data_IF_617880132376
#
_entry.id   IF_617880132376
#
_cell.length_a   1.000
_cell.length_b   1.000
_cell.length_c   1.000
_cell.angle_alpha   90.00
_cell.angle_beta   90.00
_cell.angle_gamma   90.00
#
_symmetry.space_group_name_H-M   'P 1'
#
loop_
_entity.id
_entity.type
_entity.pdbx_description
1 polymer ?
#
# COMPACT_ATOMS: atom_id res chain seq x y z
N UNK A 1 -15.37 -5.54 -23.91
CA UNK A 1 -16.30 -6.64 -23.41
C UNK A 1 -16.12 -5.65 -21.91
N UNK A 2 -17.52 -5.89 -21.44
CA UNK A 2 -17.19 -5.24 -20.02
C UNK A 2 -16.99 -6.33 -19.11
N UNK A 3 -15.93 -5.20 -18.41
CA UNK A 3 -14.89 -5.86 -17.10
C UNK A 3 -15.54 -7.04 -16.47
N UNK A 4 -16.99 -6.65 -15.94
CA UNK A 4 -17.71 -7.81 -15.52
C UNK A 4 -18.79 -8.01 -15.65
N UNK A 5 -19.03 -9.08 -16.74
CA UNK A 5 -20.09 -9.44 -17.42
C UNK A 5 -20.60 -10.97 -17.03
N UNK A 6 -19.76 -11.83 -15.86
CA UNK A 6 -19.82 -13.08 -15.97
C UNK A 6 -20.88 -12.96 -14.38
N UNK A 7 -21.24 -14.43 -14.45
CA UNK A 7 -22.12 -14.76 -13.10
C UNK A 7 -20.72 -14.78 -11.50
N UNK A 8 -21.71 -14.47 -10.74
CA UNK A 8 -20.23 -14.04 -9.48
C UNK A 8 -19.70 -13.32 -9.45
N UNK A 9 -19.71 -11.73 -9.97
CA UNK A 9 -18.97 -10.50 -10.34
C UNK A 9 -19.76 -9.62 -9.20
N UNK A 10 -19.32 -9.28 -8.35
CA UNK A 10 -19.90 -8.52 -7.15
C UNK A 10 -19.72 -7.43 -7.38
N UNK A 11 -20.26 -6.24 -7.43
CA UNK A 11 -20.31 -4.82 -7.59
C UNK A 11 -19.71 -3.92 -6.08
N UNK A 12 -18.62 -3.58 -6.34
CA UNK A 12 -18.06 -2.89 -5.12
C UNK A 12 -18.35 -1.15 -5.33
N UNK A 13 -18.52 -1.00 -6.48
CA UNK A 13 -18.81 0.63 -6.28
C UNK A 13 -20.10 1.29 -7.73
N UNK A 14 -20.53 2.33 -7.72
CA UNK A 14 -21.19 2.96 -8.89
C UNK A 14 -21.08 4.11 -9.42
N UNK A 15 -21.01 4.57 -10.08
CA UNK A 15 -20.92 6.44 -10.44
C UNK A 15 -22.54 6.51 -9.76
N UNK A 16 -23.14 7.95 -10.14
CA UNK A 16 -24.16 8.62 -9.57
C UNK A 16 -25.26 7.88 -10.66
N UNK A 17 -24.65 7.76 -12.17
CA UNK A 17 -25.58 7.57 -12.97
C UNK A 17 -25.89 5.86 -12.60
N UNK A 18 -25.14 5.48 -12.05
CA UNK A 18 -25.87 3.82 -11.42
C UNK A 18 -25.03 2.92 -12.26
N UNK A 19 -24.19 3.39 -13.48
CA UNK A 19 -23.09 2.89 -13.76
C UNK A 19 -21.98 2.10 -13.22
N UNK A 20 -21.27 1.44 -13.35
CA UNK A 20 -20.60 -0.18 -12.35
C UNK A 20 -19.77 0.92 -12.43
N UNK A 21 -18.41 1.39 -11.69
CA UNK A 21 -17.47 2.26 -11.23
C UNK A 21 -16.43 0.79 -10.98
N UNK A 22 -16.82 0.01 -9.77
CA UNK A 22 -15.72 -1.13 -9.22
C UNK A 22 -16.41 -2.37 -9.14
N UNK A 23 -15.58 -3.25 -9.41
CA UNK A 23 -16.33 -4.77 -9.42
C UNK A 23 -15.07 -5.93 -8.90
N UNK A 24 -15.60 -6.73 -8.38
CA UNK A 24 -14.74 -8.04 -7.81
C UNK A 24 -15.43 -9.30 -8.42
N UNK A 25 -14.45 -10.54 -8.75
CA UNK A 25 -14.83 -11.82 -9.10
C UNK A 25 -13.43 -12.47 -8.39
N UNK A 26 -14.19 -13.20 -7.76
CA UNK A 26 -13.65 -14.12 -6.96
C UNK A 26 -13.37 -15.86 -7.45
N UNK A 27 -12.41 -16.97 -7.89
CA UNK A 27 -12.88 -18.09 -8.69
C UNK A 27 -11.60 -18.74 -8.21
N UNK A 28 -11.63 -20.18 -8.62
CA UNK A 28 -9.73 -21.23 -8.21
C UNK A 28 -8.81 -20.55 -8.17
N UNK A 29 -8.70 -19.68 -9.42
CA UNK A 29 -7.22 -18.88 -9.97
C UNK A 29 -7.05 -17.57 -9.28
N UNK A 30 -8.10 -16.93 -8.07
CA UNK A 30 -7.68 -15.98 -7.33
C UNK A 30 -8.74 -14.99 -7.41
N UNK A 31 -8.02 -13.58 -6.51
CA UNK A 31 -9.26 -12.48 -6.97
C UNK A 31 -8.72 -11.91 -7.80
N UNK A 32 -10.11 -11.25 -8.89
CA UNK A 32 -9.81 -9.66 -9.95
C UNK A 32 -10.63 -8.55 -9.36
N UNK A 33 -9.95 -7.80 -9.28
CA UNK A 33 -10.62 -6.66 -9.37
C UNK A 33 -10.84 -5.65 -10.36
N UNK A 34 -11.26 -4.98 -11.34
CA UNK A 34 -11.74 -3.94 -12.05
C UNK A 34 -12.75 -2.71 -11.62
N UNK A 35 -11.49 -1.58 -12.07
CA UNK A 35 -11.70 -0.19 -11.39
C UNK A 35 -11.60 0.52 -12.72
N UNK A 36 -13.17 1.84 -12.81
CA UNK A 36 -13.27 2.75 -13.70
C UNK A 36 -12.20 4.13 -13.35
N UNK A 37 -11.59 4.13 -12.33
CA UNK A 37 -10.41 4.94 -12.13
C UNK A 37 -9.50 4.28 -11.44
N UNK A 38 -8.52 5.04 -11.39
CA UNK A 38 -7.21 3.86 -10.53
C UNK A 38 -7.45 4.60 -8.74
N UNK A 39 -7.21 3.23 -8.37
CA UNK A 39 -7.30 3.81 -6.79
C UNK A 39 -6.38 3.83 -6.39
N UNK A 40 -6.22 5.23 -6.13
CA UNK A 40 -4.96 6.38 -5.45
C UNK A 40 -5.52 6.28 -3.79
N UNK A 41 -6.22 5.84 -3.24
CA UNK A 41 -6.48 6.23 -1.55
C UNK A 41 -4.95 4.37 -1.03
N UNK A 42 -4.04 5.23 -0.30
CA UNK A 42 -3.09 4.13 0.09
C UNK A 42 -3.79 3.29 1.35
N UNK A 43 -5.00 3.57 1.87
CA UNK A 43 -5.44 2.71 2.69
C UNK A 43 -6.18 1.42 1.99
N UNK A 44 -6.91 1.87 0.62
CA UNK A 44 -7.38 1.10 -0.18
C UNK A 44 -6.49 0.25 -0.57
N UNK A 45 -5.32 0.51 -1.78
CA UNK A 45 -4.42 -0.25 -1.79
C UNK A 45 -3.75 -1.26 -0.70
N UNK A 46 -3.43 -1.05 0.12
CA UNK A 46 -3.20 -1.51 1.47
C UNK A 46 -3.94 -2.86 1.83
N UNK A 47 -5.48 -2.25 1.81
CA UNK A 47 -6.23 -3.46 2.12
C UNK A 47 -6.13 -4.72 1.31
N UNK A 48 -6.16 -4.19 0.06
CA UNK A 48 -6.10 -5.12 -1.60
C UNK A 48 -4.75 -5.90 -1.43
N UNK A 49 -3.21 -5.33 -1.33
CA UNK A 49 -1.96 -5.46 -1.43
C UNK A 49 -2.05 -6.86 -0.26
N UNK A 50 -2.82 -6.46 1.41
CA UNK A 50 -2.29 -7.58 2.14
C UNK A 50 -3.46 -8.83 2.13
N UNK A 51 -4.74 -8.54 1.36
CA UNK A 51 -5.60 -9.84 0.51
C UNK A 51 -4.80 -10.33 -0.64
N UNK A 52 -3.71 -9.92 -1.02
CA UNK A 52 -3.40 -10.35 -1.80
C UNK A 52 -1.67 -11.07 -1.17
N UNK A 53 -1.88 -11.25 0.01
CA UNK A 53 -0.41 -11.63 0.72
C UNK A 53 0.94 -11.11 0.58
N UNK A 54 0.73 -9.76 0.27
CA UNK A 54 2.03 -8.53 0.14
C UNK A 54 2.37 -8.08 1.64
N UNK A 55 3.74 -7.80 1.74
CA UNK A 55 3.89 -7.41 3.22
C UNK A 55 3.62 -5.91 2.80
N UNK A 56 3.46 -5.44 4.01
CA UNK A 56 2.91 -3.58 4.34
C UNK A 56 4.23 -3.53 5.06
N UNK A 57 5.09 -2.39 4.45
CA UNK A 57 6.46 -1.98 4.78
C UNK A 57 6.32 -0.46 5.67
N UNK A 58 5.24 0.20 5.47
CA UNK A 58 4.57 1.06 6.51
C UNK A 58 3.23 1.43 6.45
N UNK A 59 3.22 1.49 7.88
CA UNK A 59 1.22 1.53 8.05
C UNK A 59 0.73 2.99 7.72
N UNK A 60 1.74 4.00 7.32
CA UNK A 60 0.97 5.17 7.41
C UNK A 60 1.26 5.74 5.66
N UNK A 61 0.65 6.46 6.05
CA UNK A 61 0.77 7.64 3.79
C UNK A 61 1.38 8.41 3.71
N UNK A 62 3.11 7.71 4.27
CA UNK A 62 4.23 8.14 3.75
C UNK A 62 4.79 7.42 2.25
N UNK A 63 5.63 8.77 1.73
CA UNK A 63 6.16 8.14 0.67
C UNK A 63 7.38 7.16 1.21
N UNK A 64 7.09 5.93 0.84
CA UNK A 64 8.20 5.19 1.29
C UNK A 64 8.63 4.21 -0.01
N UNK A 65 10.10 4.16 0.14
CA UNK A 65 10.99 3.82 -1.46
C UNK A 65 11.74 2.38 -0.54
N UNK A 66 11.72 0.97 -1.12
CA UNK A 66 12.62 0.09 -0.61
C UNK A 66 13.02 -0.35 -2.18
N UNK A 67 14.80 -0.73 -1.74
CA UNK A 67 15.54 -0.93 -2.63
C UNK A 67 16.81 -0.83 -2.60
N UNK A 68 17.58 -1.76 -2.72
CA UNK A 68 19.02 -1.62 -3.06
C UNK A 68 19.49 -1.75 -1.41
N UNK A 69 19.18 -2.42 -0.68
CA UNK A 69 19.01 -2.66 0.87
C UNK A 69 19.12 -1.56 1.35
N UNK A 70 18.10 -0.33 1.12
CA UNK A 70 17.59 0.59 1.97
C UNK A 70 15.94 0.73 1.77
N UNK A 71 15.75 1.63 2.97
CA UNK A 71 14.80 1.70 3.03
C UNK A 71 14.71 3.43 3.33
N UNK A 72 13.68 4.03 2.38
CA UNK A 72 13.56 5.39 2.68
C UNK A 72 12.05 5.98 2.63
N UNK A 73 11.94 6.82 3.76
CA UNK A 73 10.72 7.29 4.26
C UNK A 73 10.71 8.93 4.48
N UNK A 74 9.91 9.49 3.24
CA UNK A 74 9.35 10.79 3.72
C UNK A 74 7.93 10.95 4.35
N UNK A 75 8.38 11.84 5.36
CA UNK A 75 6.97 12.49 6.17
C UNK A 75 6.33 13.41 5.74
N UNK A 76 5.24 13.44 5.89
CA UNK A 76 4.48 15.39 5.64
C UNK A 76 4.35 16.04 7.20
N UNK A 77 3.83 14.78 8.24
CA UNK A 77 3.46 15.23 9.15
C UNK A 77 4.35 14.46 10.54
N UNK A 78 5.40 13.97 10.32
CA UNK A 78 6.19 13.33 11.29
C UNK A 78 5.30 12.50 12.01
N UNK A 79 5.98 12.37 12.96
CA UNK A 79 5.83 11.58 14.45
C UNK A 79 6.19 9.69 14.26
N UNK A 80 5.17 8.82 15.28
CA UNK A 80 5.47 7.92 15.79
C UNK A 80 5.35 6.91 14.04
N UNK A 81 6.60 6.01 14.28
CA UNK A 81 6.17 5.03 13.05
C UNK A 81 6.66 3.40 13.74
N UNK A 82 6.03 2.62 12.66
CA UNK A 82 6.69 1.09 12.78
C UNK A 82 6.49 0.86 11.56
N UNK A 83 7.53 0.80 10.68
CA UNK A 83 8.18 -0.07 9.78
C UNK A 83 8.54 -1.27 9.46
N UNK A 84 8.08 -2.40 8.79
CA UNK A 84 8.40 -3.78 8.59
C UNK A 84 9.29 -3.29 7.03
N UNK A 85 10.62 -3.39 7.20
CA UNK A 85 11.31 -3.42 5.65
C UNK A 85 11.91 -5.45 5.68
N UNK A 86 11.43 -5.33 4.40
CA UNK A 86 11.53 -6.70 3.89
C UNK A 86 12.83 -7.47 4.43
N UNK A 87 12.65 -8.73 4.93
CA UNK A 87 13.87 -9.36 5.70
C UNK A 87 14.72 -8.56 6.74
N UNK A 88 13.99 -7.70 6.90
CA UNK A 88 14.98 -6.83 8.49
C UNK A 88 14.18 -6.41 9.83
N UNK A 89 14.38 -6.31 11.01
CA UNK A 89 13.84 -5.90 11.88
C UNK A 89 12.75 -4.85 12.08
N UNK A 90 12.01 -5.29 12.63
CA UNK A 90 10.71 -4.08 12.69
C UNK A 90 11.96 -2.74 13.26
N UNK A 91 11.28 -1.56 12.93
CA UNK A 91 11.64 -0.07 12.81
C UNK A 91 10.59 0.69 13.75
N UNK A 92 10.47 0.84 15.36
CA UNK A 92 10.12 2.10 15.79
C UNK A 92 11.00 2.95 15.76
N UNK A 93 10.09 4.07 15.71
CA UNK A 93 11.27 5.02 15.57
C UNK A 93 10.42 6.54 15.33
N UNK A 94 10.56 7.60 15.61
CA UNK A 94 9.63 9.16 15.56
C UNK A 94 10.71 9.57 14.26
N UNK A 95 9.89 10.23 13.36
CA UNK A 95 10.44 11.04 12.24
C UNK A 95 9.75 12.56 12.22
N UNK A 96 10.84 13.46 12.03
CA UNK A 96 10.42 14.55 11.90
C UNK A 96 10.05 14.90 10.80
N UNK A 97 8.58 15.69 11.06
CA UNK A 97 7.87 16.34 9.66
C UNK A 97 8.78 16.78 8.86
N UNK A 98 8.22 16.75 7.19
CA UNK A 98 8.68 17.25 6.13
C UNK A 98 10.36 17.13 5.94
N UNK A 99 10.68 15.82 6.37
CA UNK A 99 12.10 15.54 6.36
C UNK A 99 12.28 13.45 5.00
N UNK A 100 13.23 13.31 4.94
CA UNK A 100 13.20 12.04 4.55
C UNK A 100 14.62 11.51 5.47
N UNK A 101 14.07 10.68 5.64
CA UNK A 101 14.95 9.36 6.59
C UNK A 101 15.61 8.35 5.77
N UNK A 102 16.66 7.63 5.98
CA UNK A 102 16.95 6.79 5.00
C UNK A 102 17.61 6.01 6.23
N UNK A 103 17.19 3.96 6.11
CA UNK A 103 17.44 3.68 6.87
C UNK A 103 18.47 2.49 6.07
N UNK A 104 19.11 1.72 6.78
CA UNK A 104 19.62 0.21 6.55
C UNK A 104 18.70 -0.60 6.54
N UNK A 105 18.35 -1.26 5.59
CA UNK A 105 16.84 -2.64 5.66
C UNK A 105 17.48 -3.94 6.39
N UNK A 106 18.83 -3.95 6.24
CA UNK A 106 19.01 -5.33 6.87
C UNK A 106 19.07 -5.19 8.39
N UNK A 107 19.98 -4.15 8.80
CA UNK A 107 19.87 -3.66 10.28
C UNK A 107 19.00 -2.44 11.10
N UNK A 108 18.06 -2.29 10.14
CA UNK A 108 17.30 -0.54 11.33
C UNK A 108 18.03 0.38 10.73
N UNK A 109 19.34 0.16 10.99
CA UNK A 109 19.82 1.65 11.23
C UNK A 109 19.53 2.96 10.43
N UNK A 110 19.70 3.91 11.06
CA UNK A 110 19.59 5.47 10.27
C UNK A 110 20.85 5.32 9.31
N UNK A 111 21.05 5.89 8.33
CA UNK A 111 21.96 6.22 7.52
C UNK A 111 22.34 7.55 7.12
N UNK A 112 20.97 8.13 7.05
CA UNK A 112 20.81 9.63 6.79
C UNK A 112 19.25 9.78 7.54
N UNK A 113 19.00 11.70 7.73
CA UNK A 113 18.01 11.89 8.32
C UNK A 113 18.07 12.01 9.79
N UNK A 114 17.04 12.35 10.43
CA UNK A 114 17.08 12.49 11.61
C UNK A 114 15.49 11.55 12.54
#
# INVERSE_FOLDING_TARGET
>A
MPACSATGCEVLATWQDGTVAAARHRDAQGVRTWWGIPPAHPALLRHHLRAAGCQVVNEHDDATLVGAGLLLVHTVDGGARTLHPPGGPRIETVLPPRSTTVFDAASGQVLLGA
#
